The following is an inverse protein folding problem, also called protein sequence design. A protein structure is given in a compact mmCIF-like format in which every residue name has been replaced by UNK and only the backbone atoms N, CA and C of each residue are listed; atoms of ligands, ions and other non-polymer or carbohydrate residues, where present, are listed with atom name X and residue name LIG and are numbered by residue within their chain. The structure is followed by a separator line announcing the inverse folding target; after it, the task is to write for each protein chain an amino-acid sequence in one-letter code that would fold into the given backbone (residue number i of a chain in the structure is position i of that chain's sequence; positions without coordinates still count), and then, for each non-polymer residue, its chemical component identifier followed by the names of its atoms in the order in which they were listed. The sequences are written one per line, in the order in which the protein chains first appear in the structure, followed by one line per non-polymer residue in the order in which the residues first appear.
data_IF_185043378066
#
_entry.id   IF_185043378066
#
_cell.length_a   1.000
_cell.length_b   1.000
_cell.length_c   1.000
_cell.angle_alpha   90.00
_cell.angle_beta   90.00
_cell.angle_gamma   90.00
#
_symmetry.space_group_name_H-M   'P 1'
#
loop_
_entity.id
_entity.type
_entity.pdbx_description
1 polymer ?
#
# COMPACT_ATOMS: atom_id res chain seq x y z
N UNK A 1 17.16 34.74 -35.28
CA UNK A 1 15.41 35.00 -34.19
C UNK A 1 15.45 33.71 -33.72
N UNK A 2 15.30 33.93 -32.01
CA UNK A 2 14.53 32.36 -31.29
C UNK A 2 13.30 32.56 -31.74
N UNK A 3 12.78 31.14 -31.78
CA UNK A 3 11.35 30.65 -32.01
C UNK A 3 10.52 30.39 -30.91
N UNK A 4 10.00 30.81 -31.03
CA UNK A 4 8.42 30.81 -30.28
C UNK A 4 8.21 29.24 -29.48
N UNK A 5 8.28 28.19 -30.34
CA UNK A 5 8.54 26.95 -29.67
C UNK A 5 9.75 26.60 -28.88
N UNK A 6 11.00 27.64 -28.95
CA UNK A 6 12.40 27.06 -28.21
C UNK A 6 11.74 28.15 -26.60
N UNK A 7 11.00 28.80 -26.41
CA UNK A 7 10.94 29.74 -25.57
C UNK A 7 9.94 28.42 -24.49
N UNK A 8 8.67 28.31 -25.23
CA UNK A 8 8.63 27.11 -24.25
C UNK A 8 9.25 25.73 -23.80
N UNK A 9 10.25 25.10 -25.00
CA UNK A 9 11.06 24.13 -24.90
C UNK A 9 11.97 24.28 -23.65
N UNK A 10 12.23 25.61 -23.67
CA UNK A 10 13.32 26.15 -22.61
C UNK A 10 12.55 26.75 -21.19
N UNK A 11 11.38 26.95 -21.25
CA UNK A 11 10.39 27.47 -20.02
C UNK A 11 10.66 28.79 -20.29
N UNK A 12 11.32 29.74 -20.96
CA UNK A 12 11.21 31.21 -20.79
C UNK A 12 9.75 31.59 -20.98
N UNK A 13 8.66 31.68 -20.36
CA UNK A 13 7.82 31.64 -20.37
C UNK A 13 7.10 33.22 -20.61
N UNK A 14 8.34 34.35 -19.71
CA UNK A 14 8.03 35.76 -20.28
C UNK A 14 8.29 36.17 -21.89
N UNK A 15 9.17 35.22 -22.58
CA UNK A 15 9.42 35.55 -23.91
C UNK A 15 8.46 35.04 -24.61
N UNK A 16 7.75 33.56 -23.73
CA UNK A 16 6.53 33.31 -24.72
C UNK A 16 5.33 34.00 -24.56
N UNK A 17 5.07 34.72 -23.21
CA UNK A 17 4.06 35.74 -23.41
C UNK A 17 4.49 37.03 -24.38
N UNK A 18 5.55 37.30 -24.76
CA UNK A 18 6.29 38.33 -25.82
C UNK A 18 6.07 37.78 -26.73
N UNK A 19 5.94 36.89 -27.48
CA UNK A 19 5.45 36.31 -28.85
C UNK A 19 4.01 36.60 -28.93
N UNK A 20 3.53 35.73 -28.24
CA UNK A 20 2.00 35.66 -28.40
C UNK A 20 1.42 36.88 -28.16
N UNK A 21 1.99 38.20 -27.53
CA UNK A 21 1.33 39.59 -27.14
C UNK A 21 2.04 40.48 -28.74
N UNK A 22 2.71 39.50 -29.84
CA UNK A 22 2.78 40.24 -31.58
C UNK A 22 2.17 39.16 -32.10
N UNK A 23 1.80 38.09 -31.90
CA UNK A 23 1.29 37.48 -32.62
C UNK A 23 0.61 36.54 -31.63
N UNK A 24 -1.25 36.77 -31.69
CA UNK A 24 -2.42 35.93 -31.08
C UNK A 24 -2.43 34.44 -31.45
N UNK A 25 -2.06 33.92 -32.36
CA UNK A 25 -1.88 32.79 -33.15
C UNK A 25 -1.24 31.98 -32.46
N UNK A 26 -0.32 32.39 -31.77
CA UNK A 26 1.00 31.49 -31.28
C UNK A 26 0.46 30.83 -30.78
N UNK A 27 -0.56 31.26 -29.74
CA UNK A 27 -0.90 30.52 -28.48
C UNK A 27 -1.99 29.16 -28.82
N UNK A 28 -2.71 28.85 -30.54
CA UNK A 28 -2.76 27.44 -30.93
C UNK A 28 -1.84 26.99 -31.18
N UNK A 29 -0.65 26.82 -30.99
CA UNK A 29 0.83 26.48 -31.03
C UNK A 29 1.13 24.98 -29.86
N UNK A 30 0.11 25.79 -28.73
CA UNK A 30 0.33 25.41 -27.17
C UNK A 30 -0.29 24.08 -26.91
N UNK A 31 0.67 23.10 -26.78
CA UNK A 31 -0.13 21.48 -26.05
C UNK A 31 -0.44 21.56 -24.69
N UNK A 32 -1.84 21.87 -24.30
CA UNK A 32 -2.12 21.51 -23.10
C UNK A 32 -1.57 20.30 -22.08
N UNK A 33 -1.02 19.59 -22.73
CA UNK A 33 -0.27 18.30 -21.89
C UNK A 33 1.38 19.15 -21.68
N UNK A 34 1.95 19.85 -22.34
CA UNK A 34 2.85 20.52 -21.58
C UNK A 34 2.71 21.45 -21.10
N UNK A 35 2.14 22.62 -20.77
CA UNK A 35 1.96 23.11 -19.59
C UNK A 35 0.97 22.69 -18.13
N UNK A 36 0.52 21.77 -18.50
CA UNK A 36 0.22 20.97 -17.44
C UNK A 36 0.61 20.43 -16.91
N UNK A 37 1.75 19.25 -17.36
CA UNK A 37 2.86 19.25 -16.64
C UNK A 37 3.80 20.10 -16.35
N UNK A 38 4.31 21.42 -16.47
CA UNK A 38 4.64 22.57 -15.87
C UNK A 38 3.99 22.95 -14.68
N UNK A 39 3.00 22.94 -14.93
CA UNK A 39 1.84 23.55 -13.52
C UNK A 39 2.52 22.86 -12.53
N UNK A 40 2.12 21.29 -12.71
CA UNK A 40 2.15 20.04 -12.16
C UNK A 40 3.93 20.44 -11.11
N UNK A 41 4.89 20.77 -11.86
CA UNK A 41 6.56 20.42 -11.94
C UNK A 41 6.74 21.51 -10.74
N UNK A 42 5.93 22.81 -11.38
CA UNK A 42 6.59 23.59 -10.70
C UNK A 42 5.69 24.02 -8.97
N UNK A 43 4.78 23.05 -9.05
CA UNK A 43 3.84 22.99 -7.95
C UNK A 43 4.80 22.32 -6.83
N UNK A 44 5.65 20.89 -7.48
CA UNK A 44 6.28 20.26 -6.83
C UNK A 44 7.67 21.10 -6.16
N UNK A 45 7.87 21.99 -7.13
CA UNK A 45 8.77 22.64 -6.26
C UNK A 45 9.00 23.58 -5.59
N UNK A 46 7.45 24.21 -5.42
CA UNK A 46 7.37 25.28 -4.43
C UNK A 46 6.99 24.47 -3.47
N UNK A 47 6.48 23.50 -3.18
CA UNK A 47 5.96 22.12 -2.00
C UNK A 47 7.24 22.02 -1.15
N UNK A 48 8.65 21.81 -2.30
CA UNK A 48 9.97 21.16 -1.63
C UNK A 48 9.80 19.22 -1.61
N UNK A 49 8.67 19.05 -2.72
CA UNK A 49 8.71 17.62 -2.94
C UNK A 49 9.87 17.40 -4.61
N UNK A 50 10.15 18.28 -4.75
CA UNK A 50 11.30 18.63 -6.15
C UNK A 50 12.48 19.51 -6.12
N UNK A 51 13.19 18.96 -6.48
CA UNK A 51 14.27 20.00 -7.11
C UNK A 51 14.33 20.90 -8.16
N UNK A 52 14.68 21.77 -7.89
CA UNK A 52 14.97 23.00 -8.87
C UNK A 52 15.61 22.62 -9.67
N UNK A 53 15.65 22.29 -10.89
CA UNK A 53 16.69 22.13 -12.49
C UNK A 53 16.65 23.66 -12.95
N UNK A 54 17.44 23.94 -13.09
CA UNK A 54 17.42 25.33 -14.52
C UNK A 54 17.62 24.96 -15.66
N UNK A 55 17.03 25.62 -16.49
CA UNK A 55 16.55 27.07 -16.75
C UNK A 55 15.00 26.64 -16.21
N UNK A 56 14.47 27.30 -14.97
CA UNK A 56 13.08 27.19 -14.90
C UNK A 56 12.70 28.68 -14.60
N UNK A 57 11.71 29.43 -16.07
CA UNK A 57 10.79 30.46 -16.11
C UNK A 57 10.27 30.84 -14.80
N UNK A 58 9.68 31.98 -14.32
CA UNK A 58 8.94 32.30 -13.42
C UNK A 58 7.26 31.38 -13.49
N UNK A 59 7.22 30.87 -12.31
CA UNK A 59 5.54 30.21 -12.26
C UNK A 59 4.29 30.91 -12.48
N UNK A 60 4.90 32.32 -12.18
CA UNK A 60 3.39 33.84 -12.44
C UNK A 60 3.55 33.65 -13.51
N UNK A 61 4.55 33.90 -14.38
CA UNK A 61 4.46 34.10 -15.87
C UNK A 61 3.61 32.84 -16.69
N UNK A 62 4.01 31.19 -16.29
CA UNK A 62 3.48 30.21 -16.43
C UNK A 62 1.51 30.66 -16.04
N UNK A 63 1.30 31.29 -14.95
CA UNK A 63 0.07 31.13 -14.72
C UNK A 63 -0.33 32.19 -15.81
N UNK A 64 -0.31 33.48 -15.91
CA UNK A 64 -0.75 34.10 -17.16
C UNK A 64 -0.88 33.33 -18.36
N UNK A 65 0.29 32.70 -18.51
CA UNK A 65 -0.50 32.08 -20.34
C UNK A 65 -1.24 30.74 -19.78
N UNK A 66 -1.58 30.24 -18.89
CA UNK A 66 -2.38 29.28 -18.13
C UNK A 66 -3.68 29.99 -18.65
N UNK A 67 -3.92 31.52 -17.86
CA UNK A 67 -5.03 32.19 -18.02
C UNK A 67 -5.71 32.73 -19.94
N UNK A 68 -4.41 32.94 -20.13
CA UNK A 68 -4.64 33.17 -21.52
C UNK A 68 -5.16 31.91 -22.37
N UNK A 69 -4.78 30.78 -21.91
CA UNK A 69 -5.10 29.47 -22.89
C UNK A 69 -6.57 29.54 -22.24
N UNK A 70 -7.21 29.74 -21.31
CA UNK A 70 -8.34 29.25 -20.46
C UNK A 70 -9.11 30.08 -21.53
N UNK A 71 -8.91 31.70 -21.37
CA UNK A 71 -9.70 32.76 -22.31
C UNK A 71 -9.55 32.47 -23.74
N UNK A 72 -9.04 31.25 -24.25
CA UNK A 72 -9.13 31.32 -25.71
C UNK A 72 -9.73 29.21 -26.16
N UNK A 73 -10.19 29.37 -25.50
CA UNK A 73 -10.76 27.76 -25.01
C UNK A 73 -9.65 26.73 -25.48
N UNK A 74 -8.72 26.70 -25.10
CA UNK A 74 -7.35 25.59 -25.11
C UNK A 74 -7.36 25.12 -23.79
N UNK A 75 -8.04 23.96 -23.53
CA UNK A 75 -8.60 23.13 -22.35
C UNK A 75 -7.80 21.93 -21.92
N UNK A 76 -7.33 21.04 -20.95
CA UNK A 76 -7.17 19.75 -20.40
C UNK A 76 -8.03 19.01 -21.51
N UNK A 77 -7.33 17.34 -21.89
CA UNK A 77 -7.98 16.78 -22.86
C UNK A 77 -8.48 15.96 -21.52
N UNK A 78 -7.83 15.56 -20.59
CA UNK A 78 -8.10 14.65 -19.87
C UNK A 78 -7.94 14.98 -18.10
N UNK A 79 -9.17 14.57 -17.46
CA UNK A 79 -8.92 15.09 -16.08
C UNK A 79 -7.82 15.64 -14.99
N UNK A 80 -6.50 14.98 -15.27
CA UNK A 80 -5.31 15.72 -14.37
C UNK A 80 -4.86 16.87 -15.12
N UNK A 81 -5.03 16.70 -16.78
CA UNK A 81 -5.00 18.19 -17.46
C UNK A 81 -5.64 19.71 -16.78
N UNK A 82 -6.99 19.36 -17.17
CA UNK A 82 -7.89 20.35 -16.63
C UNK A 82 -7.89 20.99 -15.34
N UNK A 83 -7.89 19.80 -14.60
CA UNK A 83 -7.23 19.94 -12.81
C UNK A 83 -6.00 21.40 -12.66
N UNK A 84 -5.10 20.80 -13.72
CA UNK A 84 -3.77 21.57 -13.55
C UNK A 84 -4.22 23.14 -14.26
N UNK A 85 -5.07 23.23 -14.85
CA UNK A 85 -5.70 24.28 -15.43
C UNK A 85 -6.63 25.23 -14.73
N UNK A 86 -6.89 24.12 -13.14
CA UNK A 86 -7.94 25.09 -12.14
C UNK A 86 -9.79 24.88 -13.33
N UNK A 87 -9.50 24.08 -14.64
CA UNK A 87 -10.71 24.69 -15.09
C UNK A 87 -11.82 23.69 -14.73
N UNK A 88 -12.60 23.50 -13.58
CA UNK A 88 -13.78 22.77 -12.92
C UNK A 88 -14.90 22.41 -13.83
N UNK A 89 -14.99 23.93 -15.48
CA UNK A 89 -15.96 23.25 -15.79
C UNK A 89 -15.53 22.06 -17.37
N UNK A 90 -14.62 22.03 -17.69
CA UNK A 90 -13.98 21.22 -18.01
C UNK A 90 -14.38 19.73 -17.41
N UNK A 91 -13.67 20.16 -16.22
CA UNK A 91 -13.61 18.61 -15.75
C UNK A 91 -14.99 17.92 -15.04
N UNK A 92 -15.75 18.79 -14.93
CA UNK A 92 -17.07 18.70 -15.04
C UNK A 92 -17.73 17.97 -17.02
N UNK A 93 -17.18 18.67 -17.60
CA UNK A 93 -17.70 18.04 -19.04
C UNK A 93 -16.72 16.83 -19.32
N UNK A 94 -15.61 16.76 -19.42
CA UNK A 94 -14.75 15.08 -19.03
C UNK A 94 -15.93 14.04 -18.62
N UNK A 95 -16.09 14.31 -17.41
CA UNK A 95 -16.95 13.04 -16.41
C UNK A 95 -18.05 12.99 -17.26
N UNK A 96 -19.05 13.93 -17.58
CA UNK A 96 -20.05 13.93 -18.51
C UNK A 96 -19.72 13.68 -19.98
N UNK A 97 -18.75 13.18 -20.68
CA UNK A 97 -18.57 12.48 -21.61
C UNK A 97 -17.77 11.20 -21.27
N UNK A 98 -17.78 10.56 -20.63
CA UNK A 98 -17.78 9.16 -20.01
C UNK A 98 -15.77 9.57 -19.53
N UNK A 99 -15.20 10.09 -19.18
CA UNK A 99 -13.83 10.18 -18.64
C UNK A 99 -13.99 9.83 -17.03
N UNK A 100 -12.62 9.21 -16.61
CA UNK A 100 -12.81 8.17 -15.18
C UNK A 100 -12.24 9.14 -14.40
N UNK A 101 -13.20 9.95 -13.29
CA UNK A 101 -12.74 10.02 -12.15
C UNK A 101 -11.01 10.01 -11.44
N UNK A 102 -10.49 8.71 -11.81
CA UNK A 102 -9.22 8.00 -11.45
C UNK A 102 -8.44 8.01 -12.80
N UNK A 103 -8.84 8.51 -13.72
CA UNK A 103 -8.06 8.53 -15.02
C UNK A 103 -6.39 9.10 -15.07
N UNK A 104 -5.63 8.41 -15.59
CA UNK A 104 -4.33 8.89 -15.45
C UNK A 104 -3.84 9.78 -16.78
N UNK A 105 -2.49 10.48 -16.38
CA UNK A 105 -1.65 10.67 -17.37
C UNK A 105 -0.42 10.12 -17.55
N UNK A 106 0.45 10.08 -18.66
CA UNK A 106 1.66 9.65 -18.78
C UNK A 106 2.79 9.25 -17.61
N UNK A 107 2.49 10.27 -16.34
CA UNK A 107 3.19 9.77 -14.84
C UNK A 107 2.68 8.94 -13.72
N UNK A 108 1.17 8.44 -14.62
CA UNK A 108 0.51 7.51 -13.89
C UNK A 108 -0.58 8.79 -12.87
N UNK A 109 0.13 10.31 -12.97
CA UNK A 109 -0.91 10.91 -11.92
C UNK A 109 -2.44 10.71 -12.55
N UNK A 110 -3.49 11.08 -11.25
CA UNK A 110 -4.73 11.22 -11.54
C UNK A 110 -4.53 12.53 -11.12
N UNK A 111 -6.32 13.28 -11.42
CA UNK A 111 -6.34 14.25 -11.10
C UNK A 111 -6.06 15.32 -9.40
N UNK A 112 -6.40 13.99 -8.53
CA UNK A 112 -6.74 14.63 -6.93
C UNK A 112 -4.98 14.71 -6.69
N UNK A 113 -4.22 13.74 -7.53
CA UNK A 113 -3.23 14.07 -7.29
C UNK A 113 -2.05 15.30 -7.71
N UNK A 114 -3.13 15.99 -8.84
CA UNK A 114 -2.08 17.17 -9.34
C UNK A 114 -3.12 18.15 -8.57
N UNK A 115 -4.20 18.31 -7.83
CA UNK A 115 -5.02 19.15 -7.36
C UNK A 115 -4.16 19.01 -5.49
N UNK A 116 -4.07 18.33 -5.07
CA UNK A 116 -2.82 18.03 -4.53
C UNK A 116 -1.47 18.62 -4.36
N UNK A 117 -1.27 18.69 -5.67
CA UNK A 117 0.57 19.34 -5.83
C UNK A 117 0.28 20.95 -5.84
N UNK A 118 -0.99 21.31 -6.57
CA UNK A 118 -1.07 22.50 -6.32
C UNK A 118 -1.71 23.47 -5.22
N UNK A 119 -1.97 22.27 -3.92
CA UNK A 119 -2.83 23.01 -2.89
C UNK A 119 -3.93 23.38 -3.08
N UNK A 120 -4.41 23.14 -4.08
CA UNK A 120 -5.65 23.40 -3.90
C UNK A 120 -6.67 22.82 -3.29
N UNK A 121 -7.33 23.40 -2.26
CA UNK A 121 -8.56 22.93 -0.92
C UNK A 121 -9.56 22.48 -1.73
N UNK A 122 -10.31 23.59 -2.19
CA UNK A 122 -11.28 23.33 -3.21
C UNK A 122 -11.40 22.29 -3.98
N UNK A 123 -10.13 22.00 -4.92
CA UNK A 123 -10.56 21.27 -6.18
C UNK A 123 -9.95 19.98 -5.78
N UNK A 124 -9.35 19.62 -4.29
CA UNK A 124 -9.33 18.61 -3.58
C UNK A 124 -10.52 18.00 -2.66
N UNK A 125 -11.17 19.11 -2.28
CA UNK A 125 -12.75 18.35 -2.12
C UNK A 125 -13.61 18.01 -2.95
N UNK A 126 -13.81 18.87 -4.25
CA UNK A 126 -14.54 18.70 -5.35
C UNK A 126 -14.46 17.24 -6.08
N UNK A 127 -13.07 17.18 -6.21
CA UNK A 127 -12.42 15.80 -6.73
C UNK A 127 -13.05 14.41 -5.50
N UNK A 128 -12.57 14.66 -4.20
CA UNK A 128 -12.77 13.55 -3.60
C UNK A 128 -14.22 13.57 -3.43
N UNK A 129 -15.67 14.49 -3.72
CA UNK A 129 -17.39 14.36 -3.47
C UNK A 129 -17.56 13.63 -4.74
N UNK A 130 -16.15 13.57 -5.99
CA UNK A 130 -17.07 13.36 -6.98
C UNK A 130 -16.12 11.51 -6.96
N UNK A 131 -16.48 11.21 -6.45
CA UNK A 131 -15.65 9.74 -5.71
C UNK A 131 -14.01 9.64 -6.35
N UNK A 132 -12.86 10.64 -6.25
CA UNK A 132 -11.42 10.40 -6.61
C UNK A 132 -11.00 9.12 -5.40
N UNK A 133 -10.58 8.17 -6.02
CA UNK A 133 -9.53 7.53 -5.16
C UNK A 133 -8.18 8.23 -4.44
N UNK A 134 -8.60 8.28 -3.35
CA UNK A 134 -7.29 9.22 -2.20
C UNK A 134 -6.19 8.31 -2.37
N UNK A 135 -5.89 6.80 -1.92
CA UNK A 135 -4.97 5.52 -2.04
C UNK A 135 -4.78 5.14 -3.94
N UNK A 136 -4.60 6.01 -4.46
CA UNK A 136 -4.01 5.51 -6.03
C UNK A 136 -2.80 5.96 -6.14
N UNK A 137 -2.07 4.98 -6.15
CA UNK A 137 -0.44 5.37 -6.47
C UNK A 137 0.06 5.80 -8.22
N UNK A 138 0.71 6.74 -7.89
CA UNK A 138 1.52 6.60 -9.17
C UNK A 138 2.58 6.18 -9.88
N UNK A 139 3.15 5.52 -10.67
CA UNK A 139 4.46 5.25 -11.31
C UNK A 139 5.39 5.67 -9.90
N UNK A 140 5.66 6.37 -9.15
CA UNK A 140 7.05 6.29 -7.77
C UNK A 140 6.29 6.00 -6.46
N UNK A 141 4.89 5.44 -6.86
CA UNK A 141 3.91 4.83 -5.62
C UNK A 141 3.74 6.27 -4.33
N UNK A 142 3.65 6.90 -4.68
CA UNK A 142 3.06 8.53 -4.26
C UNK A 142 1.64 7.98 -4.43
N UNK A 143 1.04 9.30 -3.21
CA UNK A 143 -0.65 9.31 -3.14
C UNK A 143 -0.61 10.55 -3.24
N UNK A 144 -1.80 10.98 -3.21
CA UNK A 144 -2.41 12.41 -3.60
C UNK A 144 -1.71 13.23 -2.04
N UNK A 145 -1.98 12.72 -1.06
CA UNK A 145 -1.03 13.21 0.01
C UNK A 145 0.65 13.36 0.33
N UNK A 146 1.38 12.81 -0.71
CA UNK A 146 2.84 12.95 -0.86
C UNK A 146 2.68 14.16 -1.76
N UNK A 147 1.76 14.55 -2.43
CA UNK A 147 2.30 16.00 -3.59
C UNK A 147 2.23 17.54 -2.38
N UNK A 148 1.32 17.24 -1.82
CA UNK A 148 0.81 18.64 -0.59
C UNK A 148 1.63 18.97 0.30
N UNK A 149 1.95 20.26 0.39
CA UNK A 149 2.41 20.84 2.29
C UNK A 149 1.42 21.35 2.63
N UNK A 150 -0.08 21.38 3.09
CA UNK A 150 -0.99 21.86 3.42
C UNK A 150 -1.48 20.76 4.24
N UNK A 151 -1.18 21.32 5.65
CA UNK A 151 -1.74 20.72 6.91
C UNK A 151 -3.73 20.11 6.67
N UNK A 152 -4.37 21.48 5.80
CA UNK A 152 -5.86 21.08 5.81
C UNK A 152 -6.02 20.22 4.92
N UNK A 153 -5.30 20.01 3.85
CA UNK A 153 -5.50 19.13 2.70
C UNK A 153 -5.29 17.50 3.25
N UNK A 154 -3.86 17.50 3.91
CA UNK A 154 -3.57 16.42 5.09
C UNK A 154 -4.34 15.83 5.22
N UNK A 155 -5.39 16.55 6.08
CA UNK A 155 -6.33 16.15 6.74
C UNK A 155 -7.46 15.72 6.31
N UNK A 156 -8.27 16.07 4.99
CA UNK A 156 -8.93 15.62 4.29
C UNK A 156 -8.80 15.03 3.53
N UNK A 157 -7.22 13.84 3.05
CA UNK A 157 -7.00 13.34 2.42
C UNK A 157 -7.20 12.02 3.32
N UNK A 158 -6.01 12.32 4.59
CA UNK A 158 -6.46 11.56 5.74
C UNK A 158 -7.54 11.14 6.22
N UNK A 159 -8.48 11.54 6.46
CA UNK A 159 -9.92 11.57 6.62
C UNK A 159 -10.85 11.29 5.58
N UNK A 160 -9.95 10.50 4.34
CA UNK A 160 -10.80 9.96 3.40
C UNK A 160 -9.60 8.53 2.97
N UNK A 161 -9.13 8.43 3.73
CA UNK A 161 -8.72 6.70 3.72
C UNK A 161 -6.60 7.29 3.18
N UNK A 162 -6.24 8.65 2.76
CA UNK A 162 -5.03 8.63 2.62
C UNK A 162 -4.30 8.53 3.39
N UNK A 163 -2.61 7.50 3.16
CA UNK A 163 -1.74 7.80 4.16
C UNK A 163 -0.18 8.10 4.04
N UNK A 164 0.33 9.03 4.72
CA UNK A 164 1.43 9.61 4.34
C UNK A 164 2.74 7.79 3.66
N UNK A 165 3.36 8.82 3.16
CA UNK A 165 4.64 7.30 2.84
C UNK A 165 5.04 6.86 4.24
N UNK A 166 5.29 7.63 5.49
CA UNK A 166 6.06 6.75 6.50
C UNK A 166 4.76 6.16 7.09
N UNK A 167 3.46 6.15 7.17
CA UNK A 167 2.73 5.68 7.65
C UNK A 167 2.51 3.61 6.73
N UNK A 168 2.33 4.16 5.26
CA UNK A 168 2.70 3.23 4.49
C UNK A 168 3.84 2.17 4.66
N UNK A 169 4.64 2.68 5.20
CA UNK A 169 6.19 1.81 5.52
C UNK A 169 5.93 1.00 6.52
N UNK A 170 5.63 1.70 7.92
CA UNK A 170 5.06 1.20 8.96
C UNK A 170 4.39 0.17 8.92
N UNK A 171 3.18 0.05 7.85
CA UNK A 171 2.40 -0.75 8.31
C UNK A 171 3.17 -2.28 7.00
N UNK A 172 3.77 -1.82 6.19
CA UNK A 172 4.80 -2.89 5.59
C UNK A 172 5.44 -3.65 6.46
N UNK A 173 6.15 -2.87 7.56
CA UNK A 173 7.33 -3.47 8.86
C UNK A 173 6.18 -3.94 9.32
N UNK A 174 5.30 -3.89 9.76
CA UNK A 174 3.96 -4.46 11.01
C UNK A 174 3.82 -5.59 10.40
N UNK A 175 3.85 -5.96 8.93
CA UNK A 175 2.77 -6.68 8.34
C UNK A 175 4.13 -7.91 8.00
N UNK A 176 5.65 -7.55 7.75
CA UNK A 176 6.73 -8.64 7.88
C UNK A 176 6.74 -9.01 9.35
N UNK A 177 6.93 -8.27 10.23
CA UNK A 177 7.62 -8.53 12.08
C UNK A 177 6.41 -9.48 12.17
N UNK A 178 4.81 -9.62 11.79
CA UNK A 178 3.74 -10.42 12.62
C UNK A 178 4.49 -11.83 11.60
N UNK A 179 4.59 -11.48 9.77
CA UNK A 179 5.20 -13.17 9.33
C UNK A 179 5.76 -13.24 10.31
N UNK A 180 7.26 -12.95 10.08
CA UNK A 180 8.21 -13.22 10.85
C UNK A 180 8.19 -14.09 12.33
N UNK A 181 7.60 -13.24 13.11
CA UNK A 181 6.48 -13.79 14.68
C UNK A 181 5.61 -15.14 14.44
N UNK A 182 5.15 -15.32 13.02
CA UNK A 182 4.12 -16.39 12.85
C UNK A 182 5.00 -18.06 12.09
N UNK A 183 6.23 -17.66 11.36
CA UNK A 183 7.16 -18.28 10.75
C UNK A 183 8.19 -18.76 12.16
N UNK A 184 8.53 -18.13 13.26
CA UNK A 184 9.15 -18.67 14.01
C UNK A 184 8.19 -19.74 14.78
N UNK A 185 6.61 -19.41 15.46
CA UNK A 185 5.98 -20.97 15.72
C UNK A 185 5.93 -21.25 15.17
N UNK A 186 5.52 -21.45 13.47
CA UNK A 186 5.52 -22.60 13.01
C UNK A 186 6.73 -23.86 12.84
N UNK A 187 7.84 -23.44 12.72
CA UNK A 187 9.00 -23.50 12.96
C UNK A 187 9.18 -24.83 14.19
N UNK A 188 8.76 -23.94 15.37
CA UNK A 188 8.94 -24.03 16.79
C UNK A 188 7.73 -25.79 16.79
N UNK A 189 6.73 -25.25 16.26
CA UNK A 189 5.33 -26.59 16.37
C UNK A 189 5.93 -27.00 15.86
N UNK A 190 6.69 -27.42 14.08
CA UNK A 190 7.00 -28.58 13.56
C UNK A 190 8.35 -29.41 14.44
N UNK A 191 8.83 -28.49 14.82
CA UNK A 191 10.56 -29.33 15.68
C UNK A 191 9.47 -30.11 16.98
N UNK A 192 8.82 -29.40 17.72
CA UNK A 192 7.86 -30.03 18.86
C UNK A 192 7.16 -31.52 18.54
N UNK A 193 6.08 -31.12 17.27
CA UNK A 193 5.66 -32.56 16.67
C UNK A 193 6.41 -33.63 15.87
N UNK A 194 7.52 -33.24 15.50
CA UNK A 194 8.47 -34.22 14.72
C UNK A 194 9.54 -34.39 15.95
N UNK A 195 9.82 -34.36 16.75
CA UNK A 195 10.18 -34.91 18.38
C UNK A 195 9.31 -35.87 18.91
N UNK A 196 7.78 -35.51 19.06
CA UNK A 196 6.95 -36.61 19.45
C UNK A 196 6.67 -37.93 18.21
N UNK A 197 7.04 -37.78 17.19
CA UNK A 197 6.43 -38.54 16.14
C UNK A 197 8.13 -39.73 16.27
N UNK A 198 9.40 -39.00 16.38
CA UNK A 198 10.64 -39.87 16.49
C UNK A 198 10.97 -40.37 17.78
N UNK A 199 9.85 -40.36 18.77
CA UNK A 199 10.23 -40.58 20.45
C UNK A 199 11.10 -39.95 21.30
N UNK A 200 11.67 -38.95 20.72
CA UNK A 200 13.04 -37.83 21.27
C UNK A 200 12.38 -36.77 22.21
N UNK A 201 12.14 -38.18 23.64
CA UNK A 201 11.36 -36.91 24.53
C UNK A 201 12.53 -35.22 24.87
N UNK A 202 13.95 -36.01 24.96
CA UNK A 202 14.93 -34.56 25.64
C UNK A 202 14.69 -32.86 24.42
N UNK A 203 14.45 -33.76 23.38
CA UNK A 203 14.07 -32.53 22.52
C UNK A 203 12.92 -32.03 22.51
N UNK A 204 11.84 -32.89 22.60
CA UNK A 204 10.67 -32.12 22.91
C UNK A 204 10.61 -31.30 23.93
N UNK A 205 11.13 -31.52 24.68
CA UNK A 205 10.94 -30.52 26.08
C UNK A 205 11.74 -29.52 26.00
N UNK A 206 13.07 -29.51 25.31
CA UNK A 206 13.49 -28.54 25.06
C UNK A 206 12.84 -27.80 24.19
N UNK A 207 12.06 -28.16 22.94
CA UNK A 207 11.47 -27.26 22.22
C UNK A 207 10.46 -26.52 22.85
N UNK A 208 9.57 -27.30 23.40
CA UNK A 208 8.24 -26.86 24.29
C UNK A 208 9.12 -25.30 24.97
N UNK A 209 10.01 -25.44 25.38
CA UNK A 209 10.46 -24.41 26.33
C UNK A 209 10.90 -23.46 25.97
N UNK A 210 11.30 -23.70 24.76
CA UNK A 210 11.90 -22.46 23.59
C UNK A 210 10.36 -22.10 22.99
N UNK A 211 9.43 -22.36 23.34
CA UNK A 211 7.88 -21.86 22.73
C UNK A 211 7.46 -20.51 23.39
N UNK A 212 7.58 -19.57 22.94
CA UNK A 212 6.88 -18.06 23.46
C UNK A 212 5.43 -18.87 23.38
N UNK A 213 4.72 -19.51 22.96
CA UNK A 213 3.20 -19.39 22.74
C UNK A 213 3.20 -21.16 23.14
N UNK A 214 3.19 -21.24 24.30
CA UNK A 214 3.12 -22.57 25.16
C UNK A 214 1.61 -23.57 24.37
N UNK A 215 0.91 -22.64 24.85
CA UNK A 215 -0.70 -23.50 24.61
C UNK A 215 -1.05 -23.70 22.88
N UNK A 216 -0.35 -22.92 21.92
CA UNK A 216 -0.55 -23.52 20.99
C UNK A 216 0.42 -24.34 20.04
N UNK A 217 1.51 -24.38 21.03
CA UNK A 217 2.83 -25.69 20.44
C UNK A 217 2.00 -26.98 21.12
N UNK A 218 1.72 -26.83 21.95
CA UNK A 218 1.43 -28.28 23.00
C UNK A 218 -0.11 -28.70 22.18
N UNK A 219 -0.33 -28.16 21.66
CA UNK A 219 -2.28 -28.54 20.96
C UNK A 219 -1.79 -28.57 19.31
N UNK A 220 -0.86 -28.18 18.87
CA UNK A 220 -0.83 -28.32 17.56
C UNK A 220 -1.05 -29.66 17.08
N UNK A 221 -1.86 -29.62 15.93
CA UNK A 221 -2.21 -30.67 14.90
C UNK A 221 -1.38 -31.08 13.66
N UNK A 222 -0.99 -32.14 13.46
CA UNK A 222 -0.26 -31.98 12.05
C UNK A 222 -1.78 -31.90 10.96
N UNK A 223 -1.80 -31.07 10.09
CA UNK A 223 -3.08 -30.55 9.05
C UNK A 223 -3.13 -31.60 8.26
N UNK A 224 -2.60 -32.76 7.81
CA UNK A 224 -2.51 -33.77 6.78
C UNK A 224 -3.06 -35.11 7.55
N UNK A 225 -3.26 -35.16 9.00
CA UNK A 225 -4.17 -36.12 9.90
C UNK A 225 -4.69 -36.10 10.93
N UNK A 226 -4.55 -34.63 11.31
CA UNK A 226 -5.14 -34.25 12.45
C UNK A 226 -4.28 -35.31 13.81
N UNK A 227 -2.95 -35.10 13.89
CA UNK A 227 -2.11 -35.94 15.20
C UNK A 227 -1.69 -34.19 15.72
N UNK A 228 -2.05 -35.21 17.14
CA UNK A 228 -1.06 -34.42 18.22
C UNK A 228 0.50 -34.96 18.84
N UNK A 229 0.89 -33.79 19.43
CA UNK A 229 1.96 -34.69 19.96
C UNK A 229 1.42 -36.13 20.84
N UNK A 230 0.73 -35.68 21.83
CA UNK A 230 0.15 -37.16 22.56
C UNK A 230 -0.31 -38.45 21.52
N UNK A 231 -1.00 -38.26 20.20
CA UNK A 231 -0.98 -39.92 19.55
C UNK A 231 0.25 -40.15 19.13
N UNK A 232 1.62 -39.69 18.78
CA UNK A 232 2.57 -40.10 18.62
C UNK A 232 3.42 -40.53 19.60
N UNK A 233 3.12 -39.78 21.23
CA UNK A 233 3.75 -40.51 22.13
C UNK A 233 3.53 -41.76 22.15
N UNK A 234 1.93 -41.70 22.49
CA UNK A 234 1.45 -43.20 22.20
C UNK A 234 1.79 -43.77 21.11
N UNK A 235 1.74 -43.79 20.00
CA UNK A 235 2.26 -44.57 18.93
C UNK A 235 3.84 -45.07 18.83
N UNK A 236 4.53 -44.31 20.23
CA UNK A 236 6.19 -44.41 20.44
C UNK A 236 5.98 -45.51 21.33
N UNK A 237 5.01 -45.57 22.16
CA UNK A 237 4.94 -46.25 23.52
C UNK A 237 6.00 -45.31 24.97
N UNK A 238 6.19 -44.27 24.66
CA UNK A 238 6.78 -43.09 25.12
C UNK A 238 6.20 -42.40 26.15
N UNK A 239 6.17 -43.66 27.58
CA UNK A 239 5.37 -42.85 29.07
C UNK A 239 5.75 -41.31 29.29
N UNK A 240 6.87 -41.15 29.07
CA UNK A 240 8.25 -39.84 29.48
C UNK A 240 7.41 -38.99 28.89
N UNK A 241 6.87 -38.80 27.26
CA UNK A 241 6.21 -37.74 26.84
C UNK A 241 4.86 -38.09 27.13
N UNK A 242 4.31 -39.20 27.55
CA UNK A 242 2.80 -38.87 27.62
C UNK A 242 2.93 -37.88 29.01
N UNK A 243 3.13 -38.50 30.33
CA UNK A 243 3.20 -38.00 31.50
C UNK A 243 3.45 -36.24 31.17
N UNK A 244 4.84 -36.04 30.44
CA UNK A 244 5.23 -34.74 30.31
C UNK A 244 3.72 -34.09 29.62
N UNK A 245 3.34 -34.33 28.22
CA UNK A 245 2.32 -33.81 27.71
C UNK A 245 0.93 -33.38 28.60
N UNK A 246 0.64 -34.09 29.47
CA UNK A 246 -0.75 -34.27 30.23
C UNK A 246 -0.39 -33.62 30.96
N UNK A 247 0.67 -33.48 32.09
CA UNK A 247 1.22 -32.19 33.26
C UNK A 247 1.04 -30.90 32.26
N UNK A 248 1.53 -30.94 31.17
CA UNK A 248 1.38 -29.51 30.60
C UNK A 248 0.18 -29.08 30.25
N UNK A 249 -0.80 -30.07 30.16
CA UNK A 249 -2.17 -29.34 29.78
C UNK A 249 -2.80 -29.68 28.34
N UNK A 250 -2.04 -30.71 27.75
CA UNK A 250 -2.57 -30.67 26.52
C UNK A 250 -4.07 -31.38 26.70
N UNK A 251 -4.32 -30.73 25.18
CA UNK A 251 -6.04 -31.15 24.88
C UNK A 251 -6.16 -33.00 24.60
N UNK A 252 -6.43 -34.05 26.22
CA UNK A 252 -6.19 -35.06 25.54
C UNK A 252 -7.95 -35.68 24.83
N UNK A 253 -8.79 -34.89 24.86
CA UNK A 253 -10.02 -35.01 24.02
C UNK A 253 -10.29 -34.81 22.52
N UNK A 254 -8.75 -34.41 21.46
CA UNK A 254 -8.55 -34.01 20.66
C UNK A 254 -8.70 -35.00 20.01
N UNK A 255 -9.36 -35.40 18.74
CA UNK A 255 -9.16 -36.76 17.70
C UNK A 255 -8.47 -35.95 16.53
N UNK A 256 -8.05 -36.96 15.87
CA UNK A 256 -7.20 -37.39 14.60
C UNK A 256 -8.28 -37.33 13.42
N UNK A 257 -7.76 -37.17 12.34
CA UNK A 257 -8.72 -37.77 11.30
C UNK A 257 -8.81 -38.78 10.53
N UNK A 258 -8.43 -40.04 11.77
CA UNK A 258 -9.14 -41.20 11.81
C UNK A 258 -10.56 -41.38 13.25
N UNK A 259 -10.73 -40.26 13.65
CA UNK A 259 -11.51 -39.47 14.83
C UNK A 259 -11.01 -40.33 15.32
N UNK A 260 -9.33 -40.18 16.38
CA UNK A 260 -9.63 -41.26 17.09
C UNK A 260 -8.99 -40.15 18.42
N UNK A 261 -8.99 -40.33 19.54
CA UNK A 261 -8.43 -39.59 20.74
C UNK A 261 -7.01 -40.28 20.84
N UNK A 262 -5.89 -40.04 21.22
CA UNK A 262 -5.01 -40.62 21.66
C UNK A 262 -5.29 -41.44 22.98
N UNK A 263 -6.38 -41.91 23.71
CA UNK A 263 -6.28 -42.48 24.60
C UNK A 263 -7.14 -43.77 23.83
N UNK A 264 -8.15 -43.47 22.95
CA UNK A 264 -8.25 -44.70 22.21
C UNK A 264 -7.62 -45.35 21.62
N UNK A 265 -6.51 -44.25 20.77
CA UNK A 265 -5.57 -45.27 20.03
C UNK A 265 -4.81 -45.96 20.81
N UNK A 266 -4.34 -46.10 21.89
CA UNK A 266 -3.53 -46.61 23.30
C UNK A 266 -4.46 -47.94 23.39
N UNK A 267 -5.33 -47.83 23.48
CA UNK A 267 -6.73 -49.13 23.77
C UNK A 267 -6.16 -50.11 22.42
N UNK A 268 -6.40 -49.52 21.43
CA UNK A 268 -6.14 -50.06 19.89
C UNK A 268 -4.97 -50.71 19.56
N UNK A 269 -4.06 -50.38 20.18
CA UNK A 269 -2.95 -50.52 20.33
C UNK A 269 -1.67 -51.61 21.58
N UNK A 270 -2.79 -51.86 22.62
CA UNK A 270 -2.67 -52.64 23.61
C UNK A 270 -2.24 -52.07 24.59
N UNK A 271 -1.87 -50.78 24.89
CA UNK A 271 -1.02 -50.00 25.52
C UNK A 271 -1.25 -49.16 26.41
N UNK A 272 -2.46 -49.22 27.01
CA UNK A 272 -3.14 -48.81 28.16
C UNK A 272 -2.77 -48.47 29.22
N UNK A 273 -1.65 -49.37 30.02
CA UNK A 273 -0.62 -48.73 30.84
C UNK A 273 0.14 -47.28 30.96
N UNK A 274 0.11 -46.98 30.00
CA UNK A 274 0.42 -45.38 29.29
C UNK A 274 0.20 -44.14 30.13
N UNK A 275 -1.69 -44.72 30.57
CA UNK A 275 -2.53 -42.94 31.57
C UNK A 275 -2.48 -43.78 32.85
N UNK A 276 -2.13 -45.17 33.42
CA UNK A 276 -2.03 -45.39 34.40
C UNK A 276 -0.87 -44.81 35.17
N UNK A 277 -1.31 -44.24 36.48
CA UNK A 277 0.12 -43.76 37.22
C UNK A 277 1.31 -44.79 37.47
#
# INVERSE_FOLDING_TARGET
MEKFENSIFNEQWDKALEFISKDENLIFELNPYDISWKIFYYSLVENGKEKHIPPFGKKTDLNKLVEICNVNGITGKNLPQATAFKDKNQIKFLLANGHKINEEDFGERTALMVASALNDKELVSFLIKENANVSHFDQDNLEAIDFTTSNEIIEILKANGGKTEQERDKEYDDYCNARESLNEIREINLSFMKSAENGNFEKLEKVFNQSKIKSLTLNFAYPINGWTALHYAVKNNDKKSVKFLIENGIDIEKRNLDNLTAKELAEQLERTNLFTE
#
